data_IF_424317961486
#
_entry.id   IF_424317961486
#
_cell.length_a   1.000
_cell.length_b   1.000
_cell.length_c   1.000
_cell.angle_alpha   90.00
_cell.angle_beta   90.00
_cell.angle_gamma   90.00
#
_symmetry.space_group_name_H-M   'P 1'
#
loop_
_entity.id
_entity.type
_entity.pdbx_description
1 polymer ?
#
# COMPACT_ATOMS: atom_id res chain seq x y z
N UNK A 1 5.49 -7.63 14.70
CA UNK A 1 4.08 -7.13 14.87
C UNK A 1 3.63 -8.63 13.73
N UNK A 2 2.41 -8.95 14.14
CA UNK A 2 1.74 -10.08 13.34
C UNK A 2 0.89 -9.72 11.93
N UNK A 3 1.78 -10.60 11.25
CA UNK A 3 1.43 -10.87 9.48
C UNK A 3 -0.27 -11.21 9.68
N UNK A 4 -0.90 -10.73 8.61
CA UNK A 4 -2.23 -10.81 8.43
C UNK A 4 -2.08 -12.87 8.08
N UNK A 5 -3.14 -13.41 8.20
CA UNK A 5 -3.35 -14.95 7.94
C UNK A 5 -4.12 -15.09 6.57
N UNK A 6 -4.32 -16.30 5.79
CA UNK A 6 -5.62 -16.67 5.00
C UNK A 6 -6.84 -16.15 5.47
N UNK A 7 -7.32 -16.16 6.50
CA UNK A 7 -8.64 -15.75 7.34
C UNK A 7 -8.50 -14.55 7.36
N UNK A 8 -7.78 -13.75 8.15
CA UNK A 8 -7.60 -12.11 8.16
C UNK A 8 -7.52 -11.74 6.70
N UNK A 9 -7.13 -11.77 5.35
CA UNK A 9 -7.08 -11.37 4.80
C UNK A 9 -8.89 -12.25 3.77
N UNK A 10 -9.38 -13.09 4.02
CA UNK A 10 -10.89 -13.34 3.06
C UNK A 10 -11.57 -11.98 4.05
N UNK A 11 -11.25 -12.33 5.33
CA UNK A 11 -12.62 -11.03 5.70
C UNK A 11 -11.98 -9.35 4.99
N UNK A 12 -10.83 -8.94 5.21
CA UNK A 12 -10.60 -7.92 4.61
C UNK A 12 -11.26 -8.11 2.58
N UNK A 13 -10.89 -9.08 2.12
CA UNK A 13 -11.30 -9.29 0.83
C UNK A 13 -12.78 -9.35 0.27
N UNK A 14 -14.00 -10.12 1.40
CA UNK A 14 -15.19 -10.07 1.68
C UNK A 14 -15.59 -8.17 1.66
N UNK A 15 -15.14 -7.85 2.48
CA UNK A 15 -15.29 -6.27 2.54
C UNK A 15 -15.03 -5.51 1.97
N UNK A 16 -14.19 -5.62 0.89
CA UNK A 16 -13.88 -4.57 -0.55
C UNK A 16 -14.87 -5.11 -1.44
N UNK A 17 -15.07 -6.33 -1.59
CA UNK A 17 -16.18 -6.63 -2.44
C UNK A 17 -17.82 -6.33 -2.07
N UNK A 18 -18.00 -6.52 -1.12
CA UNK A 18 -19.11 -5.86 -0.78
C UNK A 18 -19.34 -4.11 -0.39
N UNK A 19 -18.64 -3.63 -0.45
CA UNK A 19 -18.39 -2.07 -0.36
C UNK A 19 -18.56 -2.02 -2.01
N UNK A 20 -18.04 -2.58 -2.89
CA UNK A 20 -18.11 -2.45 -4.33
C UNK A 20 -18.98 -2.80 -4.68
N UNK A 21 -20.52 -3.49 -4.02
CA UNK A 21 -21.49 -4.06 -4.68
C UNK A 21 -21.66 -5.45 -5.12
N UNK A 22 -20.59 -5.98 -5.25
CA UNK A 22 -20.42 -7.34 -5.04
C UNK A 22 -21.37 -8.51 -4.34
N UNK A 23 -22.20 -8.96 -4.60
CA UNK A 23 -23.50 -10.14 -3.74
C UNK A 23 -23.13 -11.40 -4.09
N UNK A 24 -21.76 -11.73 -2.16
CA UNK A 24 -21.15 -12.85 -1.99
C UNK A 24 -22.00 -14.03 -1.43
N UNK A 25 -23.55 -13.88 -1.70
CA UNK A 25 -24.15 -14.88 -1.04
C UNK A 25 -24.43 -15.74 -1.87
N UNK A 26 -24.77 -17.38 -1.85
CA UNK A 26 -25.14 -18.30 -2.97
C UNK A 26 -25.85 -18.42 -4.13
N UNK A 27 -26.53 -16.95 -4.61
CA UNK A 27 -27.14 -16.83 -5.72
C UNK A 27 -26.68 -15.37 -6.48
N UNK A 28 -25.95 -14.55 -5.34
CA UNK A 28 -25.54 -13.24 -5.80
C UNK A 28 -24.92 -13.02 -6.88
N UNK A 29 -24.29 -14.23 -7.23
CA UNK A 29 -22.93 -14.54 -8.72
C UNK A 29 -21.86 -13.27 -8.20
N UNK A 30 -21.61 -12.63 -7.29
CA UNK A 30 -20.32 -11.35 -7.33
C UNK A 30 -19.24 -12.46 -7.34
N UNK A 31 -18.93 -13.30 -6.87
CA UNK A 31 -18.01 -13.96 -6.85
C UNK A 31 -17.39 -14.19 -8.12
N UNK A 32 -18.58 -14.82 -9.31
CA UNK A 32 -18.30 -14.75 -10.92
C UNK A 32 -17.96 -14.01 -11.30
N UNK A 33 -18.63 -12.64 -10.62
CA UNK A 33 -18.50 -11.17 -11.18
C UNK A 33 -16.68 -10.83 -11.15
N UNK A 34 -16.50 -10.68 -9.90
CA UNK A 34 -15.58 -10.28 -9.28
C UNK A 34 -14.00 -11.31 -10.10
N UNK A 35 -14.38 -12.44 -10.26
CA UNK A 35 -13.72 -13.59 -10.97
C UNK A 35 -13.13 -12.89 -12.16
N UNK A 36 -14.03 -12.82 -13.21
CA UNK A 36 -14.15 -12.38 -14.41
C UNK A 36 -13.61 -11.24 -14.61
N UNK A 37 -13.51 -9.96 -13.75
CA UNK A 37 -13.15 -8.83 -14.04
C UNK A 37 -12.24 -8.94 -13.39
N UNK A 38 -11.40 -9.38 -12.43
CA UNK A 38 -9.77 -9.83 -12.39
C UNK A 38 -9.35 -10.44 -13.19
N UNK A 39 -9.67 -11.79 -13.72
CA UNK A 39 -9.01 -12.64 -14.79
C UNK A 39 -8.56 -13.65 -13.96
N UNK A 40 -8.77 -13.69 -12.39
CA UNK A 40 -8.44 -14.95 -11.26
C UNK A 40 -9.72 -16.33 -11.77
N UNK A 41 -9.27 -17.05 -12.00
CA UNK A 41 -10.09 -18.23 -11.72
C UNK A 41 -10.99 -18.49 -10.30
N UNK A 42 -12.08 -18.50 -10.98
CA UNK A 42 -13.60 -18.92 -9.53
C UNK A 42 -12.81 -19.51 -8.72
N UNK A 43 -12.27 -20.55 -8.86
CA UNK A 43 -12.09 -21.77 -7.46
C UNK A 43 -10.80 -20.76 -6.64
N UNK A 44 -9.84 -20.18 -7.47
CA UNK A 44 -8.82 -19.45 -6.43
C UNK A 44 -9.43 -18.40 -5.88
N UNK A 45 -10.49 -17.56 -6.34
CA UNK A 45 -11.51 -16.84 -5.23
C UNK A 45 -11.91 -17.13 -4.35
N UNK A 46 -12.91 -17.94 -4.33
CA UNK A 46 -13.81 -19.09 -3.80
C UNK A 46 -12.64 -19.57 -2.33
N UNK A 47 -11.32 -19.87 -2.50
CA UNK A 47 -10.54 -20.95 -1.73
C UNK A 47 -9.96 -19.09 -0.58
N UNK A 48 -9.92 -18.28 -1.51
CA UNK A 48 -9.27 -17.25 -1.01
C UNK A 48 -10.18 -16.40 -0.08
N UNK A 49 -11.59 -16.58 -0.43
CA UNK A 49 -12.77 -15.77 0.65
C UNK A 49 -12.90 -17.27 1.48
N UNK A 50 -13.01 -18.45 1.28
CA UNK A 50 -13.15 -19.46 2.69
C UNK A 50 -12.08 -19.04 3.58
N UNK A 51 -11.28 -18.61 3.17
CA UNK A 51 -9.61 -18.00 3.97
C UNK A 51 -8.79 -19.18 4.37
N UNK A 52 -8.84 -20.28 3.08
CA UNK A 52 -8.30 -22.06 2.97
C UNK A 52 -6.69 -21.24 2.37
N UNK A 53 -6.67 -20.32 1.69
CA UNK A 53 -5.74 -19.57 1.56
C UNK A 53 -5.41 -17.59 1.29
N UNK A 54 -4.16 -17.64 1.59
CA UNK A 54 -3.69 -16.06 1.14
C UNK A 54 -2.69 -16.41 0.15
N UNK A 55 -2.91 -15.32 -0.97
CA UNK A 55 -1.63 -15.76 -2.72
C UNK A 55 -0.86 -14.73 -1.52
N UNK A 56 0.33 -15.52 -1.75
CA UNK A 56 1.75 -14.90 -2.35
C UNK A 56 2.18 -14.28 -3.41
N UNK A 57 1.67 -14.87 -4.52
CA UNK A 57 1.73 -14.70 -5.90
C UNK A 57 1.89 -13.18 -6.30
N UNK A 58 2.62 -12.47 -6.87
CA UNK A 58 2.42 -10.97 -6.98
C UNK A 58 1.39 -10.84 -8.05
N UNK A 59 1.32 -11.81 -8.87
CA UNK A 59 0.34 -11.56 -10.52
C UNK A 59 -1.04 -11.43 -9.71
N UNK A 60 -1.23 -12.16 -8.80
CA UNK A 60 -2.60 -12.76 -8.57
C UNK A 60 -2.65 -11.20 -7.63
N UNK A 61 -2.04 -11.28 -6.66
CA UNK A 61 -1.79 -9.68 -6.21
C UNK A 61 -2.30 -8.74 -6.52
N UNK A 62 -1.62 -8.12 -7.35
CA UNK A 62 -1.69 -7.19 -8.84
C UNK A 62 -2.95 -7.39 -9.38
N UNK A 63 -3.29 -8.35 -9.73
CA UNK A 63 -4.58 -8.47 -10.47
C UNK A 63 -5.68 -8.12 -9.48
N UNK A 64 -5.59 -8.31 -8.07
CA UNK A 64 -6.80 -8.25 -7.28
C UNK A 64 -6.15 -6.97 -6.85
N UNK A 65 -5.88 -5.96 -6.81
CA UNK A 65 -5.29 -4.23 -7.05
C UNK A 65 -6.10 -3.79 -7.85
N UNK A 66 -5.66 -4.31 -9.37
CA UNK A 66 -5.82 -3.39 -10.19
C UNK A 66 -7.88 -3.95 -10.24
N UNK A 67 -8.37 -4.59 -10.36
CA UNK A 67 -9.73 -5.02 -10.00
C UNK A 67 -10.43 -4.26 -9.00
N UNK A 68 -9.77 -4.04 -7.95
CA UNK A 68 -10.00 -3.13 -7.11
C UNK A 68 -9.91 -2.04 -7.21
N UNK A 69 -9.69 -2.15 -7.65
CA UNK A 69 -8.73 0.24 -8.02
C UNK A 69 -8.05 0.61 -6.80
N UNK A 70 -7.06 -0.24 -6.16
CA UNK A 70 -6.36 0.28 -5.34
C UNK A 70 -4.89 0.14 -5.14
N UNK A 71 -4.23 0.82 -4.32
CA UNK A 71 -2.76 0.47 -4.43
C UNK A 71 -2.10 -0.87 -4.17
N UNK A 72 -1.35 -1.30 -4.87
CA UNK A 72 -1.02 -2.76 -4.74
C UNK A 72 -0.37 -2.85 -3.19
N UNK A 73 0.35 -1.65 -2.81
CA UNK A 73 0.83 -1.98 -1.29
C UNK A 73 -0.50 -2.03 0.01
N UNK A 74 -1.63 -1.74 -0.88
CA UNK A 74 -2.89 -2.17 0.20
C UNK A 74 -3.42 -3.51 0.19
N UNK A 75 -2.94 -4.37 -1.06
CA UNK A 75 -3.18 -5.97 -1.41
C UNK A 75 -2.20 -6.26 -0.47
N UNK A 76 -0.62 -6.05 -0.61
CA UNK A 76 0.20 -6.75 -0.24
C UNK A 76 -0.01 -6.78 1.54
N UNK A 77 -0.67 -5.72 1.88
CA UNK A 77 -0.61 -5.66 3.49
C UNK A 77 -1.77 -6.35 4.19
N UNK A 78 -2.81 -6.31 3.22
CA UNK A 78 -3.89 -7.52 3.76
C UNK A 78 -3.44 -8.81 3.45
N UNK A 79 -2.83 -8.98 2.72
CA UNK A 79 -2.27 -10.69 2.48
C UNK A 79 -1.23 -10.84 2.65
N UNK A 80 -0.86 -10.32 3.70
CA UNK A 80 0.45 -10.45 4.80
C UNK A 80 1.90 -10.63 4.40
N UNK A 81 1.67 -10.40 2.83
CA UNK A 81 3.22 -10.41 2.04
C UNK A 81 4.54 -9.29 2.70
N UNK A 82 3.55 -8.00 3.09
CA UNK A 82 4.44 -6.77 3.80
C UNK A 82 3.96 -6.14 4.84
N UNK A 83 4.06 -6.12 6.21
CA UNK A 83 3.88 -5.43 7.16
C UNK A 83 3.62 -4.09 6.80
N UNK A 84 2.72 -3.44 7.39
CA UNK A 84 1.91 -1.91 7.47
C UNK A 84 3.63 -1.08 7.89
N UNK A 85 4.81 -1.63 8.71
CA UNK A 85 5.66 -1.17 8.52
C UNK A 85 6.68 -0.47 7.82
N UNK A 86 6.93 -1.89 7.14
CA UNK A 86 7.91 -2.40 5.97
C UNK A 86 7.34 -1.29 4.87
N UNK A 87 6.33 -1.11 4.84
CA UNK A 87 5.71 -0.16 3.77
C UNK A 87 6.03 1.62 4.09
N UNK A 88 5.46 1.16 5.25
CA UNK A 88 5.92 2.86 5.90
C UNK A 88 7.48 3.15 6.03
N UNK A 89 9.23 2.27 6.22
CA UNK A 89 9.88 2.53 5.74
C UNK A 89 10.72 2.63 4.78
N UNK A 90 9.90 2.28 3.54
CA UNK A 90 9.69 2.82 2.36
C UNK A 90 9.33 4.33 1.44
N UNK A 91 8.11 4.43 2.31
CA UNK A 91 7.47 5.03 2.17
C UNK A 91 8.19 6.67 2.66
N UNK A 92 8.72 6.19 3.73
CA UNK A 92 9.44 7.51 4.36
C UNK A 92 10.78 6.46 4.21
N UNK A 93 11.63 6.70 3.18
CA UNK A 93 13.10 6.06 3.80
C UNK A 93 13.66 6.61 5.31
N UNK A 94 13.69 5.65 6.03
CA UNK A 94 13.87 6.14 7.51
C UNK A 94 15.94 7.05 7.46
N UNK A 95 15.81 8.11 7.30
CA UNK A 95 16.72 8.94 6.90
C UNK A 95 16.23 10.31 6.82
N UNK A 96 16.19 10.96 7.33
CA UNK A 96 15.66 12.47 7.27
C UNK A 96 17.03 13.15 6.99
N UNK A 97 17.30 13.19 5.73
CA UNK A 97 18.80 13.61 5.49
C UNK A 97 18.82 14.87 5.86
N UNK A 98 19.71 15.18 6.64
CA UNK A 98 20.24 16.89 7.13
C UNK A 98 20.05 17.77 6.14
N UNK A 99 19.87 18.79 6.11
CA UNK A 99 20.10 19.89 4.32
C UNK A 99 21.47 19.66 4.39
N UNK A 100 22.26 19.14 5.67
CA UNK A 100 23.95 19.22 4.93
C UNK A 100 23.88 17.50 3.63
N UNK A 101 23.82 16.54 3.99
CA UNK A 101 23.12 15.35 3.42
C UNK A 101 22.53 15.71 2.39
N UNK A 102 21.49 16.27 1.96
CA UNK A 102 20.38 16.44 0.83
C UNK A 102 21.58 17.13 0.13
N UNK A 103 22.29 18.60 0.54
CA UNK A 103 22.75 19.28 -0.66
C UNK A 103 23.82 18.68 -1.11
N UNK A 104 24.63 17.61 -0.43
CA UNK A 104 25.46 16.50 -0.93
C UNK A 104 25.02 15.59 -2.03
N UNK A 105 23.91 15.48 -1.44
CA UNK A 105 23.84 14.56 -2.92
C UNK A 105 23.19 15.22 -4.17
N UNK A 106 22.64 16.21 -4.01
CA UNK A 106 22.49 17.27 -5.01
C UNK A 106 22.97 17.51 -5.37
N UNK A 107 24.99 17.53 -5.01
CA UNK A 107 26.13 17.92 -6.08
C UNK A 107 25.61 19.47 -5.73
N UNK A 108 25.67 20.32 -4.29
CA UNK A 108 25.54 21.15 -4.43
C UNK A 108 27.31 21.54 -3.73
N UNK A 109 27.75 22.64 -3.81
CA UNK A 109 29.33 23.22 -3.65
C UNK A 109 29.26 23.43 -1.95
N UNK A 110 30.70 22.75 -1.40
CA UNK A 110 30.60 22.63 0.56
C UNK A 110 31.10 23.52 0.92
N UNK A 111 30.83 24.91 0.17
CA UNK A 111 31.11 26.43 0.63
C UNK A 111 29.81 26.93 1.02
N UNK A 112 30.14 27.48 2.46
CA UNK A 112 29.19 27.81 3.57
C UNK A 112 28.06 28.24 2.76
N UNK A 113 28.59 29.17 2.20
CA UNK A 113 27.07 30.41 1.49
C UNK A 113 26.20 29.61 0.98
N UNK A 114 26.87 28.62 0.17
CA UNK A 114 25.65 27.88 -0.45
C UNK A 114 25.15 27.20 0.36
N UNK A 115 25.56 26.56 0.85
CA UNK A 115 25.20 25.64 2.26
C UNK A 115 24.24 26.13 3.44
N UNK A 116 24.57 27.47 3.53
CA UNK A 116 23.63 28.28 4.45
C UNK A 116 22.06 29.01 3.52
N UNK A 117 21.93 28.58 1.83
CA UNK A 117 20.91 29.62 1.41
C UNK A 117 20.18 28.11 1.34
N UNK A 118 20.80 26.89 1.35
CA UNK A 118 20.11 25.94 1.21
C UNK A 118 19.73 24.86 2.35
N UNK A 119 19.67 25.64 3.28
CA UNK A 119 19.22 25.30 4.73
C UNK A 119 18.39 26.02 5.46
N UNK A 120 18.22 27.90 4.95
CA UNK A 120 17.39 28.23 5.13
C UNK A 120 15.99 27.84 4.24
N UNK A 121 16.36 27.79 3.05
CA UNK A 121 15.24 27.44 2.07
C UNK A 121 14.57 26.52 2.39
N UNK A 122 15.14 24.73 3.14
CA UNK A 122 14.57 23.87 3.56
C UNK A 122 13.80 23.76 4.93
N UNK A 123 14.11 24.91 5.66
CA UNK A 123 13.98 25.14 7.08
C UNK A 123 12.30 25.86 6.75
N UNK A 124 12.31 26.77 5.61
CA UNK A 124 11.25 27.39 5.42
C UNK A 124 10.11 26.76 5.01
N UNK A 125 10.39 25.83 4.21
CA UNK A 125 9.73 24.60 3.51
C UNK A 125 9.03 23.63 4.69
N UNK A 126 9.72 23.77 5.50
CA UNK A 126 9.40 22.60 6.62
C UNK A 126 8.25 22.96 6.73
N UNK A 127 7.51 21.92 7.27
CA UNK A 127 5.86 22.09 8.04
C UNK A 127 5.99 22.20 9.09
N UNK A 128 5.39 23.29 9.94
CA UNK A 128 5.19 23.40 11.25
C UNK A 128 3.88 22.51 11.64
N UNK A 129 4.28 21.90 12.55
CA UNK A 129 3.67 20.74 13.32
C UNK A 129 2.65 21.51 13.81
N UNK A 130 0.67 21.68 12.88
CA UNK A 130 -0.06 22.14 13.23
C UNK A 130 -0.83 22.70 12.67
N UNK A 131 -0.40 22.60 11.58
CA UNK A 131 -1.69 22.90 9.87
C UNK A 131 -2.02 22.67 9.02
N UNK A 132 -2.46 20.60 9.69
CA UNK A 132 -2.71 19.79 8.96
C UNK A 132 -4.23 19.75 9.45
N UNK A 133 -5.56 20.32 9.69
CA UNK A 133 -6.55 20.17 9.53
C UNK A 133 -7.24 21.25 8.73
N UNK A 134 -8.15 20.79 7.65
CA UNK A 134 -8.23 21.48 6.80
C UNK A 134 -8.87 20.85 5.63
#
# INVERSE_FOLDING_TARGET
>A
MKRNGPKEFAAWLRTQLTQRGYDLSTRGGGQKAFAERSGISRSTISRMLSGDIASTDIRVLTAIADALGLPLTTVFVAAGTLSADEVAGVQSPTGHLTADQAADQLGLPADPQTRAVFKNLVETLRPKPGNDAG
#
